data_IF_403123475726
#
_entry.id   IF_403123475726
#
_cell.length_a   1.000
_cell.length_b   1.000
_cell.length_c   1.000
_cell.angle_alpha   90.00
_cell.angle_beta   90.00
_cell.angle_gamma   90.00
#
_symmetry.space_group_name_H-M   'P 1'
#
loop_
_entity.id
_entity.type
_entity.pdbx_description
1 polymer ?
#
# COMPACT_ATOMS: atom_id res chain seq x y z
N UNK A 1 -1.83 5.22 4.24
CA UNK A 1 -0.75 5.75 3.84
C UNK A 1 -0.21 7.51 4.33
N UNK A 2 0.59 7.44 5.22
CA UNK A 2 0.91 8.90 6.29
C UNK A 2 2.24 9.09 5.25
N UNK A 3 2.00 9.93 4.33
CA UNK A 3 3.12 10.64 3.54
C UNK A 3 2.76 11.95 3.81
N UNK A 4 4.27 12.78 3.78
CA UNK A 4 4.49 14.35 4.25
C UNK A 4 3.49 14.86 2.39
N UNK A 5 3.14 15.98 2.91
CA UNK A 5 2.45 16.60 1.22
C UNK A 5 3.89 17.06 0.32
N UNK A 6 4.84 17.38 1.61
CA UNK A 6 6.11 17.62 0.38
C UNK A 6 7.13 17.03 -0.04
N UNK A 7 6.62 15.31 0.14
CA UNK A 7 7.87 14.37 -0.37
C UNK A 7 7.12 14.22 -1.46
N UNK A 8 8.56 14.06 -2.38
CA UNK A 8 8.42 13.91 -3.47
C UNK A 8 7.97 12.92 -4.63
N UNK A 9 7.14 12.60 -6.03
CA UNK A 9 6.54 11.27 -5.91
C UNK A 9 7.17 9.99 -6.00
N UNK A 10 8.62 10.09 -5.95
CA UNK A 10 9.83 9.50 -5.79
C UNK A 10 9.40 8.26 -4.78
N UNK A 11 9.46 9.45 -3.38
CA UNK A 11 9.11 9.17 -2.34
C UNK A 11 7.74 8.42 -2.19
N UNK A 12 6.77 9.09 -2.61
CA UNK A 12 5.14 8.58 -2.73
C UNK A 12 5.39 7.11 -3.07
N UNK A 13 5.92 6.51 -4.27
CA UNK A 13 6.26 5.52 -4.54
C UNK A 13 7.26 4.45 -3.91
N UNK A 14 8.13 5.15 -3.42
CA UNK A 14 8.72 4.16 -2.37
C UNK A 14 7.96 3.83 -1.14
N UNK A 15 7.23 4.84 -0.61
CA UNK A 15 6.25 4.52 0.46
C UNK A 15 5.28 3.21 0.03
N UNK A 16 4.65 3.82 -1.03
CA UNK A 16 3.76 2.79 -0.80
C UNK A 16 4.06 1.29 -1.35
N UNK A 17 5.53 1.00 -2.45
CA UNK A 17 5.94 0.05 -2.48
C UNK A 17 6.46 -1.03 -1.30
N UNK A 18 6.84 -0.24 0.33
CA UNK A 18 7.62 -0.70 1.19
C UNK A 18 6.13 -1.45 2.03
N UNK A 19 4.95 -0.42 2.10
CA UNK A 19 3.61 -1.05 2.64
C UNK A 19 3.09 -2.50 1.83
N UNK A 20 3.32 -2.17 0.75
CA UNK A 20 2.91 -3.05 -0.22
C UNK A 20 3.46 -4.59 0.26
N UNK A 21 4.82 -4.33 0.24
CA UNK A 21 5.54 -5.61 0.38
C UNK A 21 5.19 -6.16 1.70
N UNK A 22 5.02 -5.15 2.60
CA UNK A 22 4.71 -5.61 4.09
C UNK A 22 3.62 -6.01 4.35
N UNK A 23 2.52 -5.93 3.50
CA UNK A 23 1.09 -6.40 3.36
C UNK A 23 0.81 -7.21 2.58
N UNK A 24 1.52 -7.87 1.66
CA UNK A 24 1.21 -9.01 0.67
C UNK A 24 0.69 -10.10 1.30
N UNK A 25 -0.22 -10.17 0.56
CA UNK A 25 -0.73 -11.33 1.06
C UNK A 25 -0.50 -12.82 0.68
N UNK A 26 0.60 -13.01 -0.24
CA UNK A 26 1.50 -13.84 -0.50
C UNK A 26 2.24 -14.22 0.25
N UNK A 27 2.79 -13.17 1.38
CA UNK A 27 3.86 -13.33 2.56
C UNK A 27 3.41 -13.60 3.98
N UNK A 28 1.93 -13.76 3.70
CA UNK A 28 1.18 -14.20 4.97
C UNK A 28 0.09 -15.36 5.09
N UNK A 29 0.43 -16.24 3.90
CA UNK A 29 -0.45 -17.38 3.33
C UNK A 29 -0.62 -18.50 4.03
N UNK A 30 1.15 -18.53 5.13
CA UNK A 30 1.15 -19.41 5.99
C UNK A 30 0.65 -19.38 7.32
N UNK A 31 0.42 -18.42 7.75
CA UNK A 31 -0.41 -17.54 8.99
C UNK A 31 -1.78 -18.28 9.27
N UNK A 32 -2.43 -18.56 8.12
CA UNK A 32 -3.65 -19.17 8.11
C UNK A 32 -4.43 -18.29 7.29
N UNK A 33 -5.85 -18.56 6.88
CA UNK A 33 -6.77 -18.19 5.82
C UNK A 33 -7.58 -16.11 6.44
N UNK A 34 -7.42 -16.78 8.11
CA UNK A 34 -8.46 -15.53 8.42
C UNK A 34 -7.14 -14.19 8.70
N UNK A 35 -6.03 -14.92 9.06
CA UNK A 35 -4.44 -13.42 8.70
C UNK A 35 -4.61 -13.16 7.20
N UNK A 36 -4.63 -14.35 6.43
CA UNK A 36 -4.66 -14.03 4.91
C UNK A 36 -5.71 -12.96 4.30
N UNK A 37 -6.98 -12.77 4.56
CA UNK A 37 -8.09 -12.05 4.42
C UNK A 37 -7.80 -10.67 5.13
N UNK A 38 -6.94 -10.37 6.21
CA UNK A 38 -7.04 -9.26 6.76
C UNK A 38 -6.02 -8.83 5.85
N UNK A 39 -4.88 -9.41 5.38
CA UNK A 39 -4.29 -9.00 4.77
C UNK A 39 -4.12 -8.84 3.35
N UNK A 40 -5.27 -9.23 2.62
CA UNK A 40 -6.07 -8.86 1.56
C UNK A 40 -6.27 -7.26 1.74
N UNK A 41 -7.52 -7.56 2.64
CA UNK A 41 -8.62 -6.15 2.89
C UNK A 41 -6.99 -4.91 3.31
N UNK A 42 -6.62 -5.58 3.80
CA UNK A 42 -5.50 -4.06 3.86
C UNK A 42 -4.47 -3.68 2.96
N UNK A 43 -4.17 -4.46 2.09
CA UNK A 43 -3.68 -4.29 0.69
C UNK A 43 -4.55 -3.68 -0.48
N UNK A 44 -5.50 -3.91 0.44
CA UNK A 44 -6.43 -3.02 -0.82
C UNK A 44 -6.79 -1.92 -0.35
N UNK A 45 -6.53 -1.84 0.96
CA UNK A 45 -6.40 -0.11 1.68
C UNK A 45 -5.40 0.69 0.86
N UNK A 46 -4.63 0.02 1.39
CA UNK A 46 -2.74 0.66 0.94
C UNK A 46 -3.02 1.08 -0.70
N UNK A 47 -4.16 0.26 -1.57
CA UNK A 47 -3.97 0.15 -3.04
C UNK A 47 -4.78 1.61 -3.14
N UNK A 48 -6.11 2.00 -2.88
CA UNK A 48 -6.69 2.59 -2.95
C UNK A 48 -6.20 3.84 -2.25
N UNK A 49 -5.57 3.92 -1.16
CA UNK A 49 -5.11 5.42 -0.61
C UNK A 49 -3.73 5.65 -1.64
N UNK A 50 -3.25 4.41 -2.28
CA UNK A 50 -2.07 4.91 -3.40
C UNK A 50 -3.00 5.39 -4.79
N UNK A 51 -3.78 5.11 -5.20
CA UNK A 51 -4.76 5.50 -6.13
C UNK A 51 -4.86 7.23 -5.85
N UNK A 52 -5.56 7.35 -4.59
CA UNK A 52 -6.06 8.78 -4.41
C UNK A 52 -5.00 9.66 -4.72
N UNK A 53 -3.93 9.33 -4.01
CA UNK A 53 -2.84 10.33 -3.92
C UNK A 53 -2.02 9.84 -5.28
N UNK A 54 -2.12 9.42 -6.13
CA UNK A 54 -1.79 9.24 -7.33
C UNK A 54 -2.21 10.12 -8.29
N UNK A 55 -4.04 10.02 -8.31
CA UNK A 55 -4.74 11.02 -8.71
C UNK A 55 -4.55 12.52 -8.74
N UNK A 56 -4.77 12.81 -7.26
CA UNK A 56 -4.12 14.11 -6.63
C UNK A 56 -2.97 14.56 -7.14
N UNK A 57 -1.98 14.03 -7.15
CA UNK A 57 -0.75 14.69 -7.84
C UNK A 57 -0.14 14.51 -9.10
N UNK A 58 -1.18 13.83 -9.88
CA UNK A 58 -1.21 13.61 -11.24
C UNK A 58 -0.24 12.65 -11.79
N UNK A 59 0.76 11.83 -10.46
CA UNK A 59 1.03 10.32 -11.31
C UNK A 59 0.49 9.47 -11.87
N UNK A 60 1.44 8.90 -12.94
CA UNK A 60 0.90 8.22 -13.89
C UNK A 60 1.89 6.68 -13.24
#
# INVERSE_FOLDING_TARGET
LEIDPSASDDDVKKAYRKLALKHHPDKITTLGEDVKKAAEEKFRQINDAKEMIFKARGIK
#
